data_IF_087087049635
#
_entry.id   IF_087087049635
#
_cell.length_a   1.000
_cell.length_b   1.000
_cell.length_c   1.000
_cell.angle_alpha   90.00
_cell.angle_beta   90.00
_cell.angle_gamma   90.00
#
_symmetry.space_group_name_H-M   'P 1'
#
loop_
_entity.id
_entity.type
_entity.pdbx_description
1 polymer ?
#
# COMPACT_ATOMS: atom_id res chain seq x y z
N UNK A 1 -4.54 -10.93 18.94
CA UNK A 1 -3.91 -11.89 18.00
C UNK A 1 -4.25 -13.17 18.00
N UNK A 2 -4.80 -13.72 16.55
CA UNK A 2 -5.02 -15.10 16.89
C UNK A 2 -3.45 -16.09 16.72
N UNK A 3 -2.95 -16.42 17.92
CA UNK A 3 -1.63 -17.40 18.10
C UNK A 3 -1.51 -18.90 17.11
N UNK A 4 -2.75 -19.48 17.17
CA UNK A 4 -2.59 -20.53 16.14
C UNK A 4 -2.28 -20.06 14.39
N UNK A 5 -2.96 -19.04 14.19
CA UNK A 5 -2.63 -18.17 12.54
C UNK A 5 -1.33 -17.64 12.43
N UNK A 6 -1.07 -17.07 13.42
CA UNK A 6 0.76 -16.32 13.30
C UNK A 6 1.66 -17.58 13.75
N UNK A 7 1.87 -18.33 14.25
CA UNK A 7 2.17 -19.54 14.22
C UNK A 7 2.86 -20.44 13.15
N UNK A 8 1.59 -20.55 12.36
CA UNK A 8 1.59 -20.77 11.07
C UNK A 8 2.60 -20.24 9.76
N UNK A 9 2.03 -18.54 10.09
CA UNK A 9 2.39 -17.83 9.54
C UNK A 9 4.20 -17.67 9.49
N UNK A 10 4.39 -17.29 10.34
CA UNK A 10 6.24 -17.42 10.80
C UNK A 10 6.33 -18.69 10.33
N UNK A 11 6.03 -19.93 10.63
CA UNK A 11 6.40 -21.13 10.43
C UNK A 11 6.60 -21.48 8.82
N UNK A 12 5.75 -20.58 7.94
CA UNK A 12 5.98 -20.28 6.50
C UNK A 12 6.91 -19.59 6.03
N UNK A 13 6.59 -18.61 6.56
CA UNK A 13 7.73 -17.24 6.21
C UNK A 13 9.36 -18.45 6.52
N UNK A 14 9.63 -19.12 7.33
CA UNK A 14 11.03 -19.38 7.29
C UNK A 14 10.80 -20.75 6.48
N UNK A 15 10.15 -21.50 6.06
CA UNK A 15 10.22 -22.40 5.20
C UNK A 15 10.20 -21.50 4.08
N UNK A 16 10.18 -20.50 3.31
CA UNK A 16 10.42 -19.63 2.67
C UNK A 16 11.59 -19.16 2.59
N UNK A 17 11.96 -18.95 3.74
CA UNK A 17 13.36 -18.34 3.48
C UNK A 17 12.80 -16.91 3.80
N UNK A 18 11.89 -16.42 4.22
CA UNK A 18 11.82 -15.08 3.96
C UNK A 18 11.87 -14.37 5.36
N UNK A 19 12.50 -15.15 5.92
CA UNK A 19 12.72 -14.53 7.68
C UNK A 19 13.98 -15.89 7.85
N UNK A 20 15.21 -15.78 8.07
CA UNK A 20 16.22 -16.31 8.63
C UNK A 20 16.11 -16.99 9.90
N UNK A 21 16.60 -18.15 10.30
CA UNK A 21 16.00 -19.02 11.46
C UNK A 21 16.18 -18.39 12.66
N UNK A 22 16.95 -17.36 13.00
CA UNK A 22 17.61 -17.28 14.24
C UNK A 22 16.74 -15.86 14.40
N UNK A 23 16.05 -15.49 13.54
CA UNK A 23 14.47 -14.27 14.07
C UNK A 23 13.01 -15.24 14.13
N UNK A 24 13.20 -16.59 13.37
CA UNK A 24 11.98 -17.56 13.81
C UNK A 24 11.87 -17.60 15.21
N UNK A 25 13.84 -18.51 15.94
CA UNK A 25 13.45 -18.66 16.94
C UNK A 25 13.35 -17.62 17.89
N UNK A 26 13.84 -16.59 17.58
CA UNK A 26 12.94 -15.52 18.66
C UNK A 26 11.95 -15.12 18.73
N UNK A 27 10.99 -15.45 17.91
CA UNK A 27 9.90 -15.15 17.87
C UNK A 27 9.24 -16.34 18.22
N UNK A 28 9.51 -17.53 18.36
CA UNK A 28 8.62 -18.41 18.67
C UNK A 28 8.84 -18.69 20.11
N UNK A 29 10.41 -18.60 20.75
CA UNK A 29 10.29 -18.14 22.33
C UNK A 29 9.51 -17.06 22.63
N UNK A 30 9.70 -16.05 22.07
CA UNK A 30 8.19 -14.86 22.56
C UNK A 30 7.00 -15.22 22.82
N UNK A 31 6.66 -16.19 21.63
CA UNK A 31 5.44 -16.63 21.86
C UNK A 31 5.34 -17.28 22.81
N UNK A 32 6.30 -18.45 23.34
CA UNK A 32 6.07 -19.23 24.38
C UNK A 32 6.26 -18.55 25.54
N UNK A 33 6.96 -17.77 26.25
CA UNK A 33 7.07 -17.10 26.90
C UNK A 33 5.56 -16.42 27.50
N UNK A 34 5.05 -15.58 26.44
CA UNK A 34 3.76 -15.00 26.74
C UNK A 34 2.42 -15.49 26.50
N UNK A 35 2.52 -17.12 26.57
CA UNK A 35 2.18 -17.74 26.22
C UNK A 35 1.38 -17.78 24.56
N UNK A 36 0.91 -16.74 24.17
CA UNK A 36 -0.04 -16.26 23.12
C UNK A 36 0.67 -15.20 22.30
N UNK A 37 0.08 -15.12 20.81
CA UNK A 37 1.03 -14.21 20.21
C UNK A 37 -0.04 -12.97 20.61
N UNK A 38 1.05 -11.73 21.11
CA UNK A 38 0.61 -10.31 22.01
C UNK A 38 1.27 -9.16 20.92
N UNK A 39 0.48 -8.01 21.46
CA UNK A 39 1.17 -7.02 20.35
C UNK A 39 2.99 -6.52 20.87
N UNK A 40 3.47 -7.24 21.80
CA UNK A 40 4.56 -6.95 22.19
C UNK A 40 5.63 -8.04 21.36
N UNK A 41 5.22 -9.26 21.50
CA UNK A 41 5.64 -10.13 20.69
C UNK A 41 5.54 -10.04 19.10
N UNK A 42 4.63 -9.03 18.58
CA UNK A 42 4.01 -8.71 16.97
C UNK A 42 5.35 -7.75 17.13
N UNK A 43 5.41 -6.61 17.99
CA UNK A 43 7.07 -6.10 17.71
C UNK A 43 7.92 -6.43 17.46
N UNK A 44 8.40 -7.55 18.37
CA UNK A 44 9.19 -8.14 18.22
C UNK A 44 9.87 -8.44 16.90
N UNK A 45 8.78 -9.53 15.85
CA UNK A 45 9.01 -9.72 14.77
C UNK A 45 9.57 -8.50 13.71
N UNK A 46 8.65 -7.27 13.76
CA UNK A 46 8.50 -5.87 13.03
C UNK A 46 9.75 -5.21 13.16
N UNK A 47 10.62 -5.51 14.52
CA UNK A 47 11.69 -4.84 14.78
C UNK A 47 12.76 -6.08 14.04
N UNK A 48 12.85 -7.15 14.40
CA UNK A 48 13.82 -7.94 14.35
C UNK A 48 13.42 -7.98 12.35
N UNK A 49 12.22 -7.76 11.41
CA UNK A 49 12.76 -7.35 10.36
C UNK A 49 13.24 -6.23 10.29
N UNK A 50 12.92 -5.11 10.39
CA UNK A 50 13.44 -3.56 10.81
C UNK A 50 15.14 -3.88 10.29
N UNK A 51 15.35 -4.57 11.72
CA UNK A 51 17.06 -4.79 11.74
C UNK A 51 17.97 -5.05 10.49
N UNK A 52 16.83 -5.75 10.12
CA UNK A 52 17.97 -7.20 9.28
C UNK A 52 17.19 -6.45 7.46
N UNK A 53 16.45 -5.23 7.55
CA UNK A 53 16.31 -4.68 5.89
C UNK A 53 15.36 -5.09 5.49
N UNK A 54 14.43 -5.91 5.82
CA UNK A 54 13.20 -6.72 5.50
C UNK A 54 12.32 -6.66 5.38
N UNK A 55 12.01 -5.26 4.70
CA UNK A 55 10.59 -4.23 4.46
C UNK A 55 10.07 -5.29 3.40
N UNK A 56 10.30 -5.29 2.75
CA UNK A 56 9.29 -6.55 1.63
C UNK A 56 8.42 -7.88 2.41
N UNK A 57 8.97 -8.35 3.40
CA UNK A 57 8.16 -9.72 3.97
C UNK A 57 7.11 -8.68 4.79
N UNK A 58 5.80 -9.61 4.53
CA UNK A 58 4.47 -9.37 5.25
C UNK A 58 4.47 -9.55 6.56
N UNK A 59 4.17 -8.42 7.20
CA UNK A 59 3.56 -8.55 8.43
C UNK A 59 2.37 -9.64 9.03
N UNK A 60 1.58 -9.47 8.06
CA UNK A 60 0.37 -10.44 8.22
C UNK A 60 0.31 -11.55 8.13
N UNK A 61 -0.10 -12.55 8.53
CA UNK A 61 -0.66 -13.86 7.67
C UNK A 61 -1.79 -13.55 6.79
N UNK A 62 -2.30 -13.74 5.46
CA UNK A 62 -2.79 -13.81 4.39
C UNK A 62 -3.54 -15.03 4.15
N UNK A 63 -4.74 -15.37 3.15
CA UNK A 63 -4.74 -16.59 2.22
C UNK A 63 -5.02 -16.27 1.14
N UNK A 64 -4.58 -17.12 0.61
CA UNK A 64 -4.69 -17.22 -0.83
C UNK A 64 -6.40 -17.62 -1.83
N UNK A 65 -6.75 -18.97 -0.42
CA UNK A 65 -7.72 -19.39 -0.84
C UNK A 65 -9.02 -18.64 -1.30
N UNK A 66 -9.84 -18.72 -2.22
CA UNK A 66 -10.96 -18.04 -3.68
C UNK A 66 -9.88 -16.65 -3.89
N UNK A 67 -8.91 -16.82 -4.22
CA UNK A 67 -8.34 -15.28 -4.65
C UNK A 67 -8.80 -14.96 -5.85
N UNK A 68 -8.70 -13.98 -6.33
CA UNK A 68 -9.17 -13.20 -7.62
C UNK A 68 -8.40 -13.62 -8.57
N UNK A 69 -9.04 -14.18 -9.61
CA UNK A 69 -8.18 -14.80 -10.70
C UNK A 69 -7.89 -13.75 -12.04
N UNK A 70 -6.52 -13.06 -11.91
CA UNK A 70 -6.61 -11.66 -12.40
C UNK A 70 -5.55 -12.28 -13.45
N UNK A 71 -5.61 -12.81 -14.46
CA UNK A 71 -6.04 -13.37 -15.77
C UNK A 71 -6.13 -12.82 -17.13
N UNK A 72 -5.64 -12.83 -18.15
CA UNK A 72 -6.52 -12.08 -19.50
C UNK A 72 -7.77 -11.90 -19.09
N UNK A 73 -8.65 -13.27 -18.41
CA UNK A 73 -9.90 -13.45 -18.81
C UNK A 73 -10.84 -12.31 -17.55
N UNK A 74 -9.73 -11.74 -16.66
CA UNK A 74 -10.06 -11.10 -15.43
C UNK A 74 -11.18 -9.67 -16.16
N UNK A 75 -12.34 -9.24 -15.86
CA UNK A 75 -12.48 -8.18 -16.49
C UNK A 75 -13.05 -7.39 -15.66
N UNK A 76 -12.08 -5.97 -15.92
CA UNK A 76 -11.73 -5.03 -15.62
C UNK A 76 -12.92 -4.36 -15.46
N UNK A 77 -13.65 -4.28 -16.97
CA UNK A 77 -14.37 -2.94 -17.14
C UNK A 77 -15.79 -3.24 -16.51
N UNK A 78 -16.40 -2.45 -16.58
CA UNK A 78 -18.01 -2.53 -15.64
C UNK A 78 -19.16 -2.89 -16.47
N UNK A 79 -19.88 -3.90 -16.21
CA UNK A 79 -20.71 -4.15 -17.03
C UNK A 79 -21.74 -2.67 -17.92
N UNK A 80 -22.39 -2.83 -18.38
CA UNK A 80 -23.08 -2.10 -19.15
C UNK A 80 -24.46 -1.78 -18.34
N UNK A 81 -24.82 -2.83 -17.56
CA UNK A 81 -26.36 -3.33 -16.83
C UNK A 81 -26.58 -1.77 -16.26
N UNK A 82 -27.40 -1.31 -16.04
CA UNK A 82 -28.17 -0.42 -15.36
C UNK A 82 -28.39 -0.78 -13.85
N UNK A 83 -28.54 -1.43 -13.62
CA UNK A 83 -29.07 -1.92 -12.44
C UNK A 83 -27.78 -2.32 -11.38
N UNK A 84 -26.48 -2.80 -12.39
CA UNK A 84 -25.38 -2.90 -11.82
C UNK A 84 -24.70 -1.45 -11.18
N UNK A 85 -24.98 -0.42 -12.48
CA UNK A 85 -24.90 0.44 -11.70
C UNK A 85 -25.47 1.58 -10.77
N UNK A 86 -26.71 1.30 -10.63
CA UNK A 86 -27.45 1.57 -9.07
C UNK A 86 -26.41 0.49 -7.84
N UNK A 87 -26.28 -0.40 -7.72
CA UNK A 87 -25.75 -1.78 -7.25
C UNK A 87 -24.76 -0.91 -6.69
N UNK A 88 -23.68 -0.51 -7.52
CA UNK A 88 -22.57 0.01 -7.16
C UNK A 88 -22.73 1.46 -7.01
N UNK A 89 -23.16 2.05 -6.90
CA UNK A 89 -23.67 3.96 -6.49
C UNK A 89 -24.29 3.48 -4.99
N UNK A 90 -25.18 2.48 -4.77
CA UNK A 90 -25.34 1.94 -2.93
C UNK A 90 -24.42 1.49 -2.73
N UNK A 91 -23.21 0.49 -3.23
CA UNK A 91 -22.17 0.21 -2.59
C UNK A 91 -20.80 1.04 -2.23
N UNK A 92 -20.75 1.66 -2.96
CA UNK A 92 -20.05 3.17 -2.98
C UNK A 92 -20.79 4.13 -2.09
N UNK A 93 -21.42 4.58 -1.97
CA UNK A 93 -22.16 5.27 -0.96
C UNK A 93 -22.21 4.85 0.26
N UNK A 94 -22.37 3.48 0.39
CA UNK A 94 -21.86 3.09 2.00
C UNK A 94 -20.68 2.75 2.42
N UNK A 95 -19.80 2.59 1.32
CA UNK A 95 -18.29 2.79 1.49
C UNK A 95 -17.75 4.18 2.17
N UNK A 96 -18.61 5.11 1.79
CA UNK A 96 -18.01 6.73 2.19
C UNK A 96 -18.62 6.50 3.48
N UNK A 97 -19.75 5.97 3.87
CA UNK A 97 -19.96 6.13 5.16
C UNK A 97 -19.64 5.46 6.18
N UNK A 98 -19.20 4.30 5.57
CA UNK A 98 -18.02 2.89 6.21
C UNK A 98 -16.62 3.80 6.71
N UNK A 99 -16.08 4.30 5.64
CA UNK A 99 -14.85 5.28 6.09
C UNK A 99 -15.16 6.64 6.75
N UNK A 100 -16.31 7.17 7.13
CA UNK A 100 -16.73 8.33 7.85
C UNK A 100 -16.43 7.80 9.14
N UNK A 101 -17.42 6.93 9.14
CA UNK A 101 -17.59 6.03 10.72
C UNK A 101 -16.42 5.54 10.99
N UNK A 102 -14.95 4.75 10.34
CA UNK A 102 -13.90 4.13 11.04
C UNK A 102 -13.20 5.42 10.69
N UNK A 103 -12.82 6.18 9.95
CA UNK A 103 -12.11 7.30 10.48
C UNK A 103 -12.44 8.59 11.58
N UNK A 104 -13.33 8.44 11.32
CA UNK A 104 -13.81 9.14 12.79
C UNK A 104 -13.91 8.93 14.10
N UNK A 105 -14.76 8.10 13.81
CA UNK A 105 -14.80 7.42 15.72
C UNK A 105 -13.92 6.12 15.88
N UNK A 106 -13.73 5.17 14.86
CA UNK A 106 -12.72 4.43 14.91
C UNK A 106 -11.32 5.30 15.57
N UNK A 107 -10.94 6.28 14.26
CA UNK A 107 -9.23 6.68 14.52
C UNK A 107 -9.43 7.67 14.83
N UNK A 108 -10.77 8.41 15.40
CA UNK A 108 -10.62 9.87 15.55
C UNK A 108 -10.12 10.80 14.62
N UNK A 109 -10.24 10.83 13.14
CA UNK A 109 -9.70 11.58 12.49
C UNK A 109 -11.38 12.48 11.84
N UNK A 110 -11.26 13.10 12.55
CA UNK A 110 -12.86 14.22 12.30
C UNK A 110 -12.12 14.92 11.31
N UNK A 111 -11.18 15.71 10.98
CA UNK A 111 -10.84 16.52 10.18
C UNK A 111 -9.07 16.57 9.49
N UNK A 112 -9.05 16.30 7.94
CA UNK A 112 -7.94 15.90 7.68
C UNK A 112 -7.17 16.99 7.11
N UNK A 113 -6.00 17.32 7.29
CA UNK A 113 -5.50 18.94 7.71
C UNK A 113 -5.52 19.55 5.88
N UNK A 114 -4.42 18.43 5.36
CA UNK A 114 -4.32 19.01 3.40
C UNK A 114 -5.08 18.49 2.95
N UNK A 115 -6.18 18.47 3.23
CA UNK A 115 -7.25 17.89 2.20
C UNK A 115 -7.37 18.61 1.11
N UNK A 116 -6.84 19.65 1.51
CA UNK A 116 -7.50 20.71 0.15
C UNK A 116 -6.62 20.94 -0.86
N UNK A 117 -5.48 19.68 -0.73
CA UNK A 117 -4.32 19.74 -1.96
C UNK A 117 -4.76 18.22 -2.92
N UNK A 118 -5.75 17.92 -2.12
CA UNK A 118 -6.24 16.86 -3.49
C UNK A 118 -7.70 17.04 -3.72
N UNK A 119 -8.33 18.23 -3.65
CA UNK A 119 -9.70 18.92 -4.33
C UNK A 119 -9.06 19.35 -5.17
N UNK A 120 -8.28 19.88 -5.66
CA UNK A 120 -7.73 21.29 -6.54
C UNK A 120 -7.12 20.09 -7.97
N UNK A 121 -6.47 18.78 -7.83
CA UNK A 121 -6.37 18.19 -9.02
C UNK A 121 -6.75 17.23 -9.42
N UNK A 122 -6.94 16.59 -10.43
CA UNK A 122 -7.28 16.09 -11.35
C UNK A 122 -7.28 14.85 -11.12
N UNK A 123 -6.96 14.21 -12.19
CA UNK A 123 -6.15 12.39 -11.70
C UNK A 123 -5.54 12.71 -11.50
N UNK A 124 -5.28 11.27 -10.44
CA UNK A 124 -4.04 11.74 -9.57
C UNK A 124 -3.77 10.03 -8.60
N UNK A 125 -2.29 9.88 -8.67
CA UNK A 125 -1.77 8.65 -8.03
C UNK A 125 -1.87 8.82 -6.49
N UNK A 126 -2.54 8.58 -5.56
CA UNK A 126 -1.69 8.45 -4.27
C UNK A 126 -0.92 7.74 -3.92
N UNK A 127 -0.05 7.74 -2.79
CA UNK A 127 0.73 6.65 -2.16
C UNK A 127 0.16 6.81 0.02
N UNK A 128 0.16 5.87 0.52
CA UNK A 128 0.64 6.01 1.77
C UNK A 128 1.26 4.24 2.56
N UNK A 129 1.92 4.80 3.55
CA UNK A 129 2.05 3.55 4.19
C UNK A 129 1.01 2.33 4.24
N UNK A 130 1.31 1.46 4.65
CA UNK A 130 0.20 0.37 5.01
C UNK A 130 0.16 -0.42 6.07
N UNK A 131 -0.69 0.12 6.82
CA UNK A 131 -0.49 -0.14 8.41
C UNK A 131 -1.83 -0.42 8.93
N UNK A 132 -2.33 -0.91 8.19
CA UNK A 132 -3.79 -1.42 8.65
C UNK A 132 -4.84 -2.09 7.87
N UNK A 133 -5.72 -3.43 8.09
CA UNK A 133 -6.51 -4.01 7.39
C UNK A 133 -7.78 -2.73 6.76
N UNK A 134 -7.46 -1.55 7.74
CA UNK A 134 -8.53 -0.48 7.42
C UNK A 134 -8.22 0.59 6.66
N UNK A 135 -6.63 0.45 6.65
CA UNK A 135 -6.28 1.68 5.56
C UNK A 135 -7.34 1.84 4.15
N UNK A 136 -8.00 1.73 3.43
CA UNK A 136 -8.61 1.89 2.63
C UNK A 136 -10.34 2.49 3.37
N UNK A 137 -10.09 2.40 4.44
CA UNK A 137 -11.11 3.66 5.08
C UNK A 137 -10.57 4.90 5.11
N UNK A 138 -9.24 4.82 5.88
CA UNK A 138 -8.69 6.13 5.74
C UNK A 138 -8.06 6.80 4.95
N UNK A 139 -7.84 6.24 3.69
CA UNK A 139 -7.73 6.88 2.55
C UNK A 139 -8.72 7.45 2.12
N UNK A 140 -10.09 7.02 2.27
CA UNK A 140 -11.50 6.90 1.54
C UNK A 140 -11.82 8.55 2.57
N UNK A 141 -11.18 8.65 3.54
CA UNK A 141 -11.31 9.43 4.59
C UNK A 141 -10.98 10.74 4.27
N UNK A 142 -9.29 10.61 3.41
CA UNK A 142 -8.24 11.77 3.03
C UNK A 142 -8.94 12.14 1.86
N UNK A 143 -9.24 10.96 0.93
CA UNK A 143 -10.13 11.47 -0.22
C UNK A 143 -11.28 12.94 -0.17
N UNK A 144 -12.47 12.30 0.57
CA UNK A 144 -13.47 13.22 0.71
C UNK A 144 -14.22 12.99 -0.25
N UNK A 145 -14.88 14.14 -1.00
CA UNK A 145 -15.47 13.52 -2.22
C UNK A 145 -15.13 13.10 -3.26
N UNK A 146 -13.63 13.23 -3.35
CA UNK A 146 -12.65 12.55 -4.97
C UNK A 146 -13.01 10.97 -4.86
N UNK A 147 -13.39 10.57 -6.01
CA UNK A 147 -13.20 9.36 -6.77
C UNK A 147 -12.70 8.93 -6.35
N UNK A 148 -12.25 7.72 -5.94
CA UNK A 148 -11.60 6.61 -5.21
C UNK A 148 -11.37 5.36 -5.93
N UNK A 149 -9.94 4.59 -6.38
CA UNK A 149 -9.94 3.44 -6.73
C UNK A 149 -8.86 2.96 -5.80
N UNK A 150 -8.64 1.75 -5.35
CA UNK A 150 -7.50 1.23 -4.71
C UNK A 150 -6.73 -0.02 -5.27
N UNK A 151 -5.20 0.16 -5.65
CA UNK A 151 -4.84 -0.92 -6.23
C UNK A 151 -4.77 -2.10 -5.24
N UNK A 152 -4.90 -3.29 -5.52
CA UNK A 152 -4.65 -4.63 -4.12
C UNK A 152 -3.96 -6.14 -5.13
N UNK A 153 -3.70 -6.36 -3.75
CA UNK A 153 -3.20 -7.87 -4.12
C UNK A 153 -4.40 -8.74 -4.48
N UNK A 154 -4.45 -9.59 -5.83
CA UNK A 154 -5.07 -10.51 -5.91
C UNK A 154 -5.91 -11.31 -4.64
N UNK A 155 -5.48 -11.52 -3.76
CA UNK A 155 -5.59 -12.36 -2.53
C UNK A 155 -6.63 -11.53 -1.92
N UNK A 156 -6.77 -10.17 -2.09
CA UNK A 156 -7.59 -9.38 -1.15
C UNK A 156 -9.02 -9.18 -1.91
N UNK A 157 -9.02 -9.90 -3.36
CA UNK A 157 -10.35 -9.80 -3.73
C UNK A 157 -10.51 -10.86 -3.94
N UNK A 158 -11.46 -11.11 -2.83
CA UNK A 158 -12.11 -12.74 -2.74
C UNK A 158 -13.12 -12.98 -4.17
N UNK A 159 -13.67 -14.35 -4.25
CA UNK A 159 -13.93 -14.70 -5.19
C UNK A 159 -15.70 -15.15 -4.20
N UNK A 160 -16.09 -14.34 -3.56
CA UNK A 160 -17.56 -14.50 -2.77
C UNK A 160 -18.18 -13.19 -2.89
N UNK A 161 -19.33 -13.05 -2.36
CA UNK A 161 -19.83 -11.90 -2.29
C UNK A 161 -19.36 -10.76 -1.61
N UNK A 162 -18.57 -10.77 -0.27
CA UNK A 162 -17.79 -9.84 0.09
C UNK A 162 -16.72 -9.02 -0.62
N UNK A 163 -16.12 -9.91 -1.39
CA UNK A 163 -15.20 -9.50 -2.73
C UNK A 163 -15.94 -9.04 -3.93
N UNK A 164 -17.30 -9.62 -4.33
CA UNK A 164 -17.96 -8.79 -4.87
C UNK A 164 -18.17 -7.23 -5.30
N UNK A 165 -18.77 -6.87 -3.75
CA UNK A 165 -19.02 -5.81 -3.24
C UNK A 165 -17.81 -4.79 -3.34
N UNK A 166 -16.78 -5.48 -2.49
CA UNK A 166 -14.98 -4.56 -2.30
C UNK A 166 -14.79 -4.24 -4.31
N UNK A 167 -15.03 -5.45 -5.53
CA UNK A 167 -14.71 -5.28 -6.73
C UNK A 167 -15.82 -4.01 -6.78
N UNK A 168 -16.87 -4.28 -6.98
CA UNK A 168 -17.88 -3.25 -7.71
C UNK A 168 -17.99 -2.08 -7.14
N UNK A 169 -17.54 -1.75 -5.71
CA UNK A 169 -16.90 -0.65 -4.85
C UNK A 169 -15.84 0.68 -5.53
N UNK A 170 -14.54 0.18 -5.23
CA UNK A 170 -13.38 0.57 -5.52
C UNK A 170 -11.92 -0.64 -5.81
N UNK A 171 -12.33 -1.53 -5.80
CA UNK A 171 -10.40 -2.13 -5.37
C UNK A 171 -10.30 -2.71 -7.19
N UNK A 172 -8.70 -2.63 -7.50
CA UNK A 172 -8.59 -2.86 -8.39
C UNK A 172 -7.75 -3.61 -8.22
N UNK A 173 -8.11 -5.30 -8.65
CA UNK A 173 -6.93 -6.26 -8.55
C UNK A 173 -5.83 -5.88 -9.07
N UNK A 174 -4.35 -6.33 -8.94
CA UNK A 174 -3.15 -6.46 -9.73
C UNK A 174 -3.41 -7.18 -10.38
N UNK A 175 -2.81 -7.19 -11.96
CA UNK A 175 -2.89 -8.76 -12.72
C UNK A 175 -1.66 -9.32 -11.84
N UNK A 176 -1.82 -10.66 -12.38
CA UNK A 176 -1.24 -12.39 -11.53
C UNK A 176 -0.51 -12.15 -13.20
N UNK A 177 -0.74 -11.72 -14.36
CA UNK A 177 0.17 -12.56 -15.49
C UNK A 177 0.05 -11.15 -16.91
N UNK A 178 1.18 -11.68 -17.67
CA UNK A 178 0.92 -10.33 -18.32
C UNK A 178 0.07 -10.28 -19.17
N UNK A 179 -0.66 -11.46 -19.04
CA UNK A 179 -2.23 -11.27 -20.22
C UNK A 179 -2.95 -10.21 -19.54
N UNK A 180 -3.10 -10.23 -18.20
CA UNK A 180 -3.91 -9.73 -17.37
C UNK A 180 -3.31 -7.71 -17.30
N UNK A 181 -1.89 -7.94 -16.98
CA UNK A 181 -1.64 -5.99 -17.53
C UNK A 181 -2.60 -5.07 -18.36
N UNK A 182 -2.75 -5.22 -19.83
CA UNK A 182 -3.47 -4.75 -20.64
C UNK A 182 -4.74 -4.09 -20.11
N UNK A 183 -5.69 -5.12 -19.84
CA UNK A 183 -7.12 -4.76 -19.29
C UNK A 183 -6.84 -3.87 -18.11
N UNK A 184 -5.55 -4.03 -17.14
CA UNK A 184 -5.47 -3.75 -16.04
C UNK A 184 -5.73 -2.38 -16.62
N UNK A 185 -4.57 -1.49 -17.16
CA UNK A 185 -3.83 -0.34 -17.32
C UNK A 185 -5.30 0.52 -18.41
N UNK A 186 -5.75 -0.27 -19.34
CA UNK A 186 -6.88 0.32 -20.00
C UNK A 186 -8.41 0.85 -18.78
N UNK A 187 -8.06 -0.02 -17.50
CA UNK A 187 -8.93 0.49 -16.44
C UNK A 187 -8.18 1.19 -15.66
N UNK A 188 -7.11 1.67 -15.70
CA UNK A 188 -6.37 2.89 -14.98
C UNK A 188 -6.76 3.87 -16.11
N UNK A 189 -6.73 3.68 -16.56
CA UNK A 189 -6.70 5.07 -18.05
C UNK A 189 -7.96 5.33 -17.91
N UNK A 190 -9.61 4.58 -18.00
CA UNK A 190 -10.71 4.79 -17.52
C UNK A 190 -10.96 5.19 -16.33
N UNK A 191 -10.15 5.12 -15.31
CA UNK A 191 -10.12 5.65 -13.76
C UNK A 191 -9.54 7.48 -14.09
N UNK A 192 -8.51 7.33 -14.80
CA UNK A 192 -8.07 8.57 -14.85
C UNK A 192 -8.71 9.95 -15.82
N UNK A 193 -9.27 9.39 -16.70
CA UNK A 193 -10.22 10.11 -17.85
C UNK A 193 -11.59 10.42 -16.65
N UNK A 194 -11.45 10.19 -15.71
CA UNK A 194 -12.98 10.69 -14.78
C UNK A 194 -12.54 11.17 -13.55
N UNK A 195 -11.17 11.90 -13.65
CA UNK A 195 -10.16 12.86 -12.52
C UNK A 195 -10.35 11.90 -11.31
N UNK A 196 -10.80 10.77 -11.21
CA UNK A 196 -10.82 9.90 -10.54
C UNK A 196 -9.02 9.98 -9.70
N UNK A 197 -9.19 9.45 -8.10
CA UNK A 197 -7.49 9.04 -7.54
C UNK A 197 -7.69 7.90 -7.60
N UNK A 198 -6.46 7.34 -8.03
CA UNK A 198 -5.83 6.00 -7.98
C UNK A 198 -4.70 6.01 -6.61
N UNK A 199 -5.01 5.01 -5.78
CA UNK A 199 -4.44 4.57 -4.40
C UNK A 199 -3.65 3.00 -4.53
N UNK A 200 -2.34 3.51 -4.10
CA UNK A 200 -1.26 2.41 -4.22
C UNK A 200 -0.96 2.22 -2.62
N UNK A 201 -0.27 1.34 -2.29
CA UNK A 201 0.53 1.19 -0.89
C UNK A 201 2.24 0.74 -1.81
N UNK A 202 2.88 1.37 -1.49
CA UNK A 202 4.32 0.98 -2.75
C UNK A 202 5.07 0.75 -1.61
N UNK A 203 5.06 0.20 -0.37
CA UNK A 203 5.46 -0.38 0.58
C UNK A 203 5.52 -1.66 0.50
N UNK A 204 4.36 -2.57 -1.07
CA UNK A 204 3.86 -3.72 -1.11
C UNK A 204 2.94 -4.56 0.17
N UNK A 205 4.12 -4.50 1.21
CA UNK A 205 3.38 -5.60 2.89
C UNK A 205 2.58 -4.44 3.34
N UNK A 206 2.23 -5.28 4.89
CA UNK A 206 1.39 -4.63 5.43
C UNK A 206 2.08 -5.20 7.09
N UNK A 207 2.33 -3.69 7.57
CA UNK A 207 3.38 -3.66 9.33
C UNK A 207 1.95 -3.08 9.69
N UNK A 208 1.46 -3.64 10.49
CA UNK A 208 0.32 -3.27 11.56
C UNK A 208 0.46 -2.12 12.36
N UNK A 209 0.31 -0.99 12.55
CA UNK A 209 0.56 0.42 13.03
C UNK A 209 2.05 0.21 13.31
N UNK A 210 3.42 0.21 12.48
CA UNK A 210 4.05 0.56 12.33
C UNK A 210 3.86 2.14 11.80
N UNK A 211 5.17 2.80 12.18
CA UNK A 211 5.31 4.72 12.10
C UNK A 211 6.05 4.93 11.52
N UNK A 212 6.68 4.39 10.69
CA UNK A 212 8.06 5.12 9.67
C UNK A 212 7.32 4.39 8.05
N UNK A 213 7.61 5.19 7.61
CA UNK A 213 7.39 4.59 5.74
C UNK A 213 8.66 3.75 5.64
N UNK A 214 8.14 3.01 4.56
CA UNK A 214 9.25 1.87 4.35
C UNK A 214 9.65 1.79 2.97
N UNK A 215 10.95 1.47 2.90
CA UNK A 215 11.27 1.82 1.07
C UNK A 215 10.12 0.89 0.14
N UNK A 216 10.13 2.23 -1.02
CA UNK A 216 9.23 2.18 -2.12
C UNK A 216 9.50 1.27 -2.93
N UNK A 217 8.24 1.08 -3.77
CA UNK A 217 8.54 -0.54 -4.99
C UNK A 217 7.91 0.54 -6.01
N UNK A 218 8.39 0.70 -7.18
CA UNK A 218 8.01 1.00 -8.18
C UNK A 218 6.75 1.17 -9.23
N UNK A 219 6.01 -0.02 -8.77
CA UNK A 219 4.85 0.31 -9.55
C UNK A 219 3.62 1.30 -9.49
N UNK A 220 3.60 2.12 -8.76
CA UNK A 220 3.37 3.29 -8.41
C UNK A 220 3.79 4.34 -9.23
N UNK A 221 4.73 4.66 -9.16
CA UNK A 221 5.51 5.67 -9.98
C UNK A 221 5.83 5.25 -11.51
N UNK A 222 5.67 4.23 -12.24
CA UNK A 222 5.56 3.55 -12.98
C UNK A 222 3.89 3.80 -14.09
N UNK A 223 3.05 3.42 -13.37
CA UNK A 223 1.76 3.59 -13.62
C UNK A 223 1.58 5.63 -13.47
N UNK A 224 1.75 6.33 -12.60
CA UNK A 224 2.17 7.60 -12.85
C UNK A 224 2.73 8.34 -13.85
N UNK A 225 3.96 7.72 -14.12
CA UNK A 225 4.47 8.59 -15.15
C UNK A 225 3.77 8.09 -16.60
N UNK A 226 3.43 6.35 -16.67
CA UNK A 226 2.43 5.98 -17.79
C UNK A 226 1.17 6.75 -18.24
N UNK A 227 0.50 7.21 -17.21
CA UNK A 227 -0.77 7.78 -17.36
C UNK A 227 -0.66 9.32 -17.27
N UNK A 228 0.37 10.07 -17.14
CA UNK A 228 0.61 11.55 -16.86
C UNK A 228 0.22 12.45 -15.74
N UNK A 229 0.38 11.33 -14.80
CA UNK A 229 -0.50 12.03 -13.47
C UNK A 229 0.11 12.28 -12.50
N UNK A 230 0.66 13.12 -11.81
CA UNK A 230 1.18 13.57 -10.52
C UNK A 230 1.05 12.22 -9.66
N UNK A 231 1.97 12.10 -8.30
CA UNK A 231 1.96 11.23 -6.98
C UNK A 231 1.35 12.49 -6.06
N UNK A 232 0.52 11.82 -5.10
CA UNK A 232 0.05 13.09 -3.71
C UNK A 232 0.31 11.61 -2.73
N UNK A 233 1.64 11.90 -2.34
CA UNK A 233 2.16 10.97 -0.92
C UNK A 233 1.18 11.33 0.25
N UNK A 234 0.78 10.48 1.12
CA UNK A 234 -0.09 10.93 2.28
C UNK A 234 1.01 9.63 3.22
N UNK A 235 0.74 9.86 4.53
CA UNK A 235 1.16 9.36 5.86
C UNK A 235 0.41 9.06 6.45
N UNK A 236 -0.39 7.98 7.24
CA UNK A 236 -0.85 7.90 8.32
C UNK A 236 -0.29 7.22 9.57
N UNK A 237 -0.50 8.55 10.31
CA UNK A 237 0.19 8.86 11.26
C UNK A 237 -0.13 8.27 12.84
N UNK A 238 0.07 7.73 13.96
CA UNK A 238 -0.11 7.63 15.46
C UNK A 238 0.03 8.56 16.08
N UNK A 239 -1.01 8.48 17.49
CA UNK A 239 -0.91 9.08 18.64
C UNK A 239 -1.10 8.18 19.78
N UNK A 240 -0.35 8.44 20.83
CA UNK A 240 -1.01 7.72 21.79
C UNK A 240 -2.71 8.50 22.10
N UNK A 241 -3.61 7.32 22.19
CA UNK A 241 -4.62 7.77 22.91
C UNK A 241 -4.84 8.46 24.11
N UNK A 242 -5.80 9.46 24.44
CA UNK A 242 -6.10 9.77 25.65
C UNK A 242 -7.44 9.84 26.22
N UNK A 243 -7.94 10.45 27.91
CA UNK A 243 -9.21 10.50 27.87
C UNK A 243 -9.99 9.20 27.30
N UNK A 244 -11.01 9.45 27.19
CA UNK A 244 -11.89 8.21 26.88
C UNK A 244 -11.41 7.29 25.60
N UNK A 245 -11.05 7.85 24.63
CA UNK A 245 -10.41 6.81 23.43
C UNK A 245 -9.31 5.86 24.29
N UNK A 246 -8.45 6.40 24.88
CA UNK A 246 -6.98 5.82 26.15
C UNK A 246 -8.23 4.40 26.63
N UNK A 247 -9.19 4.74 27.26
CA UNK A 247 -10.22 3.53 28.29
C UNK A 247 -11.07 2.94 27.27
N UNK A 248 -11.46 3.28 26.24
CA UNK A 248 -12.07 2.66 24.96
C UNK A 248 -11.19 1.45 24.63
N UNK A 249 -9.30 1.68 24.51
CA UNK A 249 -8.91 1.09 23.48
C UNK A 249 -8.49 1.37 22.25
N UNK A 250 -9.20 2.12 22.14
CA UNK A 250 -9.47 2.71 20.52
C UNK A 250 -8.16 3.61 19.95
N UNK A 251 -7.41 3.33 18.87
CA UNK A 251 -6.43 4.22 18.15
C UNK A 251 -6.63 5.65 17.90
N UNK A 252 -5.83 6.24 17.68
CA UNK A 252 -5.50 7.53 17.87
C UNK A 252 -4.97 8.11 16.06
N UNK A 253 -5.39 8.31 15.36
CA UNK A 253 -4.56 8.73 13.95
C UNK A 253 -4.84 10.00 13.51
N UNK A 254 -3.65 10.34 12.28
CA UNK A 254 -3.98 11.84 11.87
C UNK A 254 -3.45 11.29 10.31
N UNK A 255 -3.90 11.65 9.30
CA UNK A 255 -3.60 11.73 7.47
C UNK A 255 -2.82 13.14 7.66
N UNK A 256 -1.47 12.97 7.17
CA UNK A 256 -1.02 13.89 6.85
C UNK A 256 -0.76 13.72 5.40
N UNK A 257 -0.62 15.24 4.16
CA UNK A 257 -0.93 15.05 2.83
C UNK A 257 0.08 15.83 2.13
N UNK A 258 1.64 15.55 1.47
CA UNK A 258 2.31 16.40 0.61
C UNK A 258 1.85 16.79 -0.33
N UNK A 259 2.63 18.01 -0.74
CA UNK A 259 1.80 18.08 -1.83
C UNK A 259 2.37 17.12 -3.24
N UNK A 260 1.30 17.72 -4.15
CA UNK A 260 1.77 16.84 -5.42
C UNK A 260 3.14 17.03 -5.80
N UNK A 261 3.94 15.88 -6.63
CA UNK A 261 4.82 15.67 -7.07
C UNK A 261 4.14 15.53 -8.85
N UNK A 262 5.26 15.98 -10.01
CA UNK A 262 4.81 16.05 -11.42
C UNK A 262 6.01 15.40 -12.03
N UNK A 263 5.20 14.28 -12.71
CA UNK A 263 6.65 13.75 -13.35
C UNK A 263 7.72 15.13 -14.03
N UNK A 264 8.86 14.69 -14.15
CA UNK A 264 9.87 15.60 -14.50
C UNK A 264 9.49 15.24 -16.29
N UNK A 265 9.40 15.91 -16.89
CA UNK A 265 9.24 15.70 -18.14
C UNK A 265 10.46 15.70 -19.36
N UNK A 266 11.58 16.82 -18.24
CA UNK A 266 13.08 16.55 -18.84
C UNK A 266 13.66 15.55 -18.81
N UNK A 267 13.34 14.51 -17.89
CA UNK A 267 14.25 13.48 -17.70
C UNK A 267 13.73 12.24 -18.43
N UNK A 268 14.45 10.87 -19.04
CA UNK A 268 14.18 9.63 -19.77
C UNK A 268 12.66 8.78 -19.30
N UNK A 269 12.60 7.98 -19.56
CA UNK A 269 10.90 7.82 -19.11
C UNK A 269 11.90 6.89 -17.62
N UNK A 270 12.79 5.81 -17.55
CA UNK A 270 13.44 5.21 -16.08
C UNK A 270 13.56 6.03 -15.30
N UNK A 271 14.37 6.93 -15.73
CA UNK A 271 15.01 8.15 -14.87
C UNK A 271 13.91 9.03 -14.17
N UNK A 272 12.72 9.55 -14.68
CA UNK A 272 11.43 10.25 -14.27
C UNK A 272 10.96 8.92 -13.21
N UNK A 273 10.69 7.50 -13.49
CA UNK A 273 9.83 6.77 -12.29
C UNK A 273 10.48 6.58 -10.93
N UNK A 274 12.14 6.83 -11.62
CA UNK A 274 13.08 6.68 -10.30
C UNK A 274 12.57 8.09 -9.71
N UNK A 275 13.24 9.15 -9.92
CA UNK A 275 12.94 10.36 -9.24
C UNK A 275 11.49 11.00 -9.19
N UNK A 276 10.45 10.06 -9.63
CA UNK A 276 9.16 10.13 -8.75
C UNK A 276 9.01 9.30 -7.19
N UNK A 277 9.84 8.49 -7.58
CA UNK A 277 9.78 7.00 -5.93
C UNK A 277 10.58 7.84 -5.13
N UNK A 278 11.68 8.83 -5.28
CA UNK A 278 13.07 9.11 -4.60
C UNK A 278 12.04 10.28 -3.94
N UNK A 279 11.52 11.89 -4.80
CA UNK A 279 11.08 12.57 -4.23
C UNK A 279 9.44 12.06 -3.45
N UNK A 280 8.72 11.09 -3.70
CA UNK A 280 7.42 10.52 -2.99
C UNK A 280 7.99 10.10 -1.68
N UNK A 281 8.94 9.21 -1.82
CA UNK A 281 9.64 8.85 -0.68
C UNK A 281 9.86 9.91 0.61
N UNK A 282 11.18 10.95 -0.06
CA UNK A 282 11.49 12.07 0.81
C UNK A 282 10.21 13.08 1.57
N UNK A 283 9.14 12.67 0.51
CA UNK A 283 7.88 13.69 0.80
C UNK A 283 7.41 12.87 2.18
N UNK A 284 7.13 11.66 2.54
CA UNK A 284 6.48 11.12 3.16
C UNK A 284 8.09 10.68 4.00
N UNK A 285 9.18 11.15 4.40
CA UNK A 285 9.99 11.17 5.45
C UNK A 285 10.32 12.17 6.20
N UNK A 286 9.97 13.31 5.29
CA UNK A 286 9.30 14.85 5.58
C UNK A 286 8.00 14.70 6.70
N UNK A 287 7.00 14.13 6.39
CA UNK A 287 5.89 14.27 6.88
C UNK A 287 6.12 13.48 7.68
N UNK A 288 6.57 12.48 8.36
CA UNK A 288 7.08 11.71 9.13
C UNK A 288 8.11 12.41 10.77
N UNK A 289 9.01 13.12 10.08
CA UNK A 289 9.57 13.96 10.62
C UNK A 289 9.05 15.02 11.38
N UNK A 290 8.10 15.55 10.73
CA UNK A 290 7.57 16.96 11.34
C UNK A 290 6.55 16.71 11.88
N UNK A 291 5.66 15.32 11.97
CA UNK A 291 4.72 15.16 12.94
C UNK A 291 5.31 14.44 14.36
N UNK A 292 6.47 13.41 14.09
CA UNK A 292 7.09 12.43 15.57
C UNK A 292 7.53 13.69 16.05
N UNK A 293 8.97 14.84 15.30
CA UNK A 293 9.28 15.83 15.53
C UNK A 293 11.35 14.91 16.09
N UNK A 294 11.50 13.81 14.94
CA UNK A 294 12.14 13.07 15.09
C UNK A 294 12.80 12.40 13.26
N UNK A 295 14.02 12.18 13.56
CA UNK A 295 14.27 12.14 12.02
C UNK A 295 14.29 10.98 12.06
N UNK A 296 14.15 10.24 10.37
CA UNK A 296 13.50 9.33 9.90
C UNK A 296 14.76 8.09 10.01
N UNK A 297 14.92 6.82 10.70
CA UNK A 297 16.13 6.51 11.09
C UNK A 297 15.49 5.30 11.02
N UNK A 298 15.94 3.75 10.42
CA UNK A 298 15.85 2.57 10.82
C UNK A 298 17.23 2.10 12.04
N UNK A 299 16.48 0.50 12.51
CA UNK A 299 16.57 -0.07 13.06
C UNK A 299 18.51 -0.94 12.67
N UNK A 300 18.34 -1.12 10.92
CA UNK A 300 19.20 -1.23 10.35
C UNK A 300 20.42 -0.65 10.19
N UNK A 301 19.95 0.73 10.15
CA UNK A 301 21.15 2.14 9.91
C UNK A 301 21.94 1.95 10.89
N UNK A 302 21.35 1.65 12.82
CA UNK A 302 22.34 1.34 13.60
C UNK A 302 23.36 0.26 13.71
N UNK A 303 23.04 -0.37 12.82
CA UNK A 303 24.41 -1.73 12.75
C UNK A 303 25.14 -1.40 11.59
N UNK A 304 25.41 -0.68 10.99
CA UNK A 304 26.09 0.16 9.56
C UNK A 304 26.57 1.38 9.58
N UNK A 305 26.94 2.38 10.83
CA UNK A 305 27.13 3.28 11.06
C UNK A 305 28.07 4.15 10.07
N UNK A 306 28.79 3.14 8.98
CA UNK A 306 29.58 3.67 7.96
C UNK A 306 28.70 3.19 6.77
N UNK A 307 27.47 3.99 6.78
CA UNK A 307 27.28 4.32 5.41
C UNK A 307 28.21 4.29 4.43
N UNK A 308 28.29 3.02 3.72
CA UNK A 308 28.78 2.85 2.41
C UNK A 308 28.45 3.99 1.23
N UNK A 309 28.28 4.89 0.71
CA UNK A 309 27.59 5.96 -0.07
C UNK A 309 27.56 4.77 -1.52
N UNK A 310 27.41 3.59 -1.30
CA UNK A 310 27.36 2.82 -2.61
C UNK A 310 25.94 2.13 -1.83
N UNK A 311 24.57 2.70 -1.43
CA UNK A 311 23.38 2.24 -2.11
C UNK A 311 22.62 3.10 -2.75
N UNK A 312 23.44 3.45 -3.77
CA UNK A 312 23.05 3.86 -5.16
C UNK A 312 22.85 2.43 -6.42
N UNK A 313 22.29 1.67 -5.65
CA UNK A 313 21.09 0.64 -6.79
C UNK A 313 22.20 -0.33 -7.44
N UNK A 314 22.71 -1.46 -6.61
CA UNK A 314 22.74 -2.74 -7.50
C UNK A 314 21.06 -3.02 -7.27
N UNK A 315 19.72 -3.14 -8.10
CA UNK A 315 18.92 -3.56 -7.99
C UNK A 315 19.36 -5.09 -8.81
N UNK A 316 19.21 -5.82 -7.16
CA UNK A 316 19.01 -7.43 -7.29
C UNK A 316 17.64 -7.68 -8.31
N UNK A 317 18.06 -7.88 -9.15
CA UNK A 317 17.48 -8.64 -10.30
C UNK A 317 16.00 -9.21 -10.65
N UNK A 318 15.10 -7.71 -10.31
CA UNK A 318 13.50 -8.42 -10.00
C UNK A 318 13.32 -8.99 -11.71
N UNK A 319 12.94 -9.84 -11.64
CA UNK A 319 11.80 -10.34 -12.85
C UNK A 319 10.82 -9.44 -12.87
N UNK A 320 10.75 -8.46 -13.19
CA UNK A 320 9.71 -7.29 -13.46
C UNK A 320 8.72 -7.60 -14.31
N UNK A 321 7.60 -8.12 -14.47
CA UNK A 321 6.45 -8.34 -15.56
C UNK A 321 6.82 -7.03 -16.53
N UNK A 322 7.54 -5.86 -16.03
CA UNK A 322 8.01 -4.55 -16.59
C UNK A 322 9.01 -4.81 -17.68
N UNK A 323 10.10 -6.10 -18.04
CA UNK A 323 11.10 -6.06 -18.47
C UNK A 323 10.55 -6.70 -19.66
N UNK A 324 9.52 -7.57 -20.08
CA UNK A 324 9.48 -8.54 -20.85
C UNK A 324 8.70 -7.90 -22.21
N UNK A 325 8.52 -6.85 -21.46
CA UNK A 325 6.98 -6.20 -22.38
C UNK A 325 8.01 -5.22 -23.52
N UNK A 326 9.39 -4.87 -23.07
CA UNK A 326 10.19 -4.00 -24.17
C UNK A 326 10.85 -4.61 -24.84
N UNK A 327 11.36 -5.90 -24.44
CA UNK A 327 12.21 -6.54 -25.54
C UNK A 327 11.22 -7.23 -26.88
N UNK A 328 10.09 -7.67 -26.23
CA UNK A 328 9.50 -8.24 -27.68
C UNK A 328 8.42 -7.42 -28.73
N UNK A 329 8.57 -6.05 -28.25
CA UNK A 329 8.04 -4.96 -28.79
C UNK A 329 9.41 -4.68 -30.11
N UNK A 330 10.27 -4.45 -29.78
CA UNK A 330 11.34 -4.02 -30.45
C UNK A 330 11.92 -4.72 -31.58
N UNK A 331 11.77 -6.36 -31.55
CA UNK A 331 11.83 -7.55 -32.85
C UNK A 331 10.37 -7.38 -33.18
N UNK A 332 9.02 -6.79 -33.25
CA UNK A 332 8.21 -7.02 -34.37
C UNK A 332 8.20 -5.61 -35.18
N UNK A 333 9.24 -4.28 -34.47
CA UNK A 333 9.59 -3.51 -35.98
C UNK A 333 10.82 -3.52 -37.18
N UNK A 334 10.89 -4.93 -36.72
CA UNK A 334 12.25 -4.98 -38.15
C UNK A 334 11.77 -6.14 -39.46
N UNK A 335 10.77 -6.83 -39.23
CA UNK A 335 10.17 -7.56 -40.36
C UNK A 335 9.34 -6.79 -41.10
#
# INVERSE_FOLDING_TARGET
>A
MNTKKYKAFFAELAQKGDIPPDLYDEITAEIERDGKMTKRVYSVFLNGLEKRGLFDVDGTPFSEKNSAKTDGSYKYKRPKNPFWHIGHAVTATLYKFIGWIVGGVGYGIWRVKDAKKLKKIGACITTSNHVGYLDPCLTRRALGVKKQYIVAAPHNCKRNLGGAILKSAIVLPLPATFKGAKPFYEMLEYVRDRGAAIHFYPEKSMWLHYRKPRPYKDGAFYFAEKLGVPIVPMLYCFREPKGLRKLLHLPKAEIRIADPIYPDKALGVRARMTDLAERAYAAAARLYEEFYGEPLTYLCDEQNPLGDETLGGEAVGVETVGENITEKNQQKDEI
#
